data_IF_771041535714
#
_entry.id   IF_771041535714
#
_cell.length_a   1.000
_cell.length_b   1.000
_cell.length_c   1.000
_cell.angle_alpha   90.00
_cell.angle_beta   90.00
_cell.angle_gamma   90.00
#
_symmetry.space_group_name_H-M   'P 1'
#
loop_
_entity.id
_entity.type
_entity.pdbx_description
1 polymer ?
#
# COMPACT_ATOMS: atom_id res chain seq x y z
N UNK A 1 -8.48 -41.01 -10.21
CA UNK A 1 -7.87 -40.47 -9.27
C UNK A 1 -8.45 -39.31 -9.34
N UNK A 2 -9.61 -38.44 -8.70
CA UNK A 2 -10.14 -37.30 -8.88
C UNK A 2 -9.67 -36.76 -7.57
N UNK A 3 -10.01 -36.85 -6.79
CA UNK A 3 -9.71 -36.74 -5.39
C UNK A 3 -8.59 -35.28 -4.68
N UNK A 4 -7.45 -35.96 -5.42
CA UNK A 4 -7.04 -34.58 -4.86
C UNK A 4 -7.13 -32.78 -5.94
N UNK A 5 -7.50 -32.72 -6.96
CA UNK A 5 -7.96 -31.59 -7.68
C UNK A 5 -9.15 -31.32 -6.73
N UNK A 6 -10.04 -31.77 -6.29
CA UNK A 6 -11.07 -31.25 -5.48
C UNK A 6 -10.68 -30.91 -4.13
N UNK A 7 -9.74 -31.52 -3.37
CA UNK A 7 -9.17 -31.26 -2.51
C UNK A 7 -8.14 -29.66 -2.40
N UNK A 8 -7.70 -29.71 -3.26
CA UNK A 8 -6.58 -28.56 -3.26
C UNK A 8 -7.58 -27.30 -4.18
N UNK A 9 -8.40 -27.32 -4.86
CA UNK A 9 -9.26 -26.35 -5.21
C UNK A 9 -9.93 -25.04 -4.68
N UNK A 10 -8.95 -23.96 -4.35
CA UNK A 10 -9.44 -23.16 -3.93
C UNK A 10 -10.63 -22.01 -4.23
N UNK A 11 -11.39 -21.28 -3.28
CA UNK A 11 -12.24 -21.03 -3.85
C UNK A 11 -11.80 -19.52 -4.44
N UNK A 12 -12.67 -18.83 -5.22
CA UNK A 12 -12.45 -17.57 -5.89
C UNK A 12 -12.11 -16.28 -5.21
N UNK A 13 -10.59 -16.05 -4.96
CA UNK A 13 -10.92 -14.49 -4.16
C UNK A 13 -11.14 -13.50 -5.31
N UNK A 14 -11.39 -11.95 -4.79
CA UNK A 14 -11.23 -11.22 -5.34
C UNK A 14 -10.14 -10.72 -5.55
N UNK A 15 -10.07 -10.16 -6.98
CA UNK A 15 -8.12 -9.65 -7.27
C UNK A 15 -7.69 -8.98 -6.12
N UNK A 16 -6.67 -9.10 -5.46
CA UNK A 16 -5.82 -8.54 -4.40
C UNK A 16 -5.37 -7.15 -4.87
N UNK A 17 -5.26 -6.24 -4.57
CA UNK A 17 -4.55 -4.91 -4.72
C UNK A 17 -3.06 -5.21 -4.69
N UNK A 18 -1.94 -4.47 -5.66
CA UNK A 18 -1.29 -5.06 -6.11
C UNK A 18 -0.22 -5.33 -4.76
N UNK A 19 -0.31 -4.05 -4.05
CA UNK A 19 1.13 -4.33 -2.69
C UNK A 19 0.52 -6.00 -1.93
N UNK A 20 -0.33 -6.41 -2.28
CA UNK A 20 -0.59 -7.85 -1.75
C UNK A 20 -0.76 -9.12 -2.65
N UNK A 21 -0.31 -8.70 -3.59
CA UNK A 21 -0.42 -9.94 -4.87
C UNK A 21 0.92 -10.14 -4.94
N UNK A 22 2.08 -9.96 -4.07
CA UNK A 22 2.97 -10.97 -4.40
C UNK A 22 3.25 -12.45 -4.77
N UNK A 23 2.56 -13.10 -4.79
CA UNK A 23 1.99 -14.57 -4.80
C UNK A 23 0.90 -14.70 -6.15
N UNK A 24 0.53 -13.85 -6.84
CA UNK A 24 -0.39 -13.89 -8.35
C UNK A 24 0.91 -13.93 -9.46
N UNK A 25 2.06 -14.28 -9.20
CA UNK A 25 2.72 -15.37 -9.88
C UNK A 25 4.38 -14.45 -10.16
N UNK A 26 5.26 -15.05 -10.86
CA UNK A 26 6.74 -14.60 -11.00
C UNK A 26 6.84 -13.54 -11.87
N UNK A 27 7.63 -12.74 -11.56
CA UNK A 27 7.89 -11.58 -12.51
C UNK A 27 8.98 -12.02 -13.65
N UNK A 28 8.72 -11.74 -14.94
CA UNK A 28 9.34 -12.43 -15.94
C UNK A 28 10.57 -11.63 -15.89
N UNK A 29 11.16 -12.58 -16.78
CA UNK A 29 12.74 -11.97 -17.31
C UNK A 29 13.43 -10.63 -17.60
N UNK A 30 12.13 -10.22 -18.94
CA UNK A 30 12.56 -9.01 -19.26
C UNK A 30 12.21 -7.77 -18.08
N UNK A 31 10.97 -7.52 -17.34
CA UNK A 31 10.43 -7.37 -16.35
C UNK A 31 11.40 -6.98 -15.26
N UNK A 32 12.25 -7.89 -15.09
CA UNK A 32 12.87 -8.06 -13.88
C UNK A 32 14.30 -7.11 -14.22
N UNK A 33 14.82 -7.37 -15.32
CA UNK A 33 15.91 -6.56 -15.69
C UNK A 33 15.68 -4.94 -15.91
N UNK A 34 14.50 -4.55 -16.16
CA UNK A 34 13.96 -3.29 -16.09
C UNK A 34 14.02 -2.66 -14.75
N UNK A 35 13.61 -3.54 -13.98
CA UNK A 35 13.23 -2.82 -12.30
C UNK A 35 14.36 -2.43 -11.84
N UNK A 36 15.60 -3.79 -12.21
CA UNK A 36 16.69 -3.59 -11.86
C UNK A 36 17.51 -2.30 -12.60
N UNK A 37 16.88 -1.93 -13.31
CA UNK A 37 17.78 -0.63 -14.23
C UNK A 37 16.82 0.55 -13.00
N UNK A 38 15.56 0.59 -12.96
CA UNK A 38 14.57 1.15 -12.94
C UNK A 38 14.99 1.83 -11.08
N UNK A 39 15.40 1.16 -10.51
CA UNK A 39 16.23 0.92 -9.14
C UNK A 39 17.52 1.89 -8.95
N UNK A 40 18.14 2.30 -10.27
CA UNK A 40 19.44 2.85 -10.19
C UNK A 40 19.38 4.05 -10.14
N UNK A 41 18.13 4.06 -10.71
CA UNK A 41 17.58 5.68 -11.18
C UNK A 41 17.55 6.62 -9.77
N UNK A 42 17.98 8.01 -9.91
CA UNK A 42 16.88 9.27 -8.95
C UNK A 42 15.35 9.41 -9.41
N UNK A 43 14.90 9.59 -8.06
CA UNK A 43 13.25 10.48 -8.12
C UNK A 43 12.84 10.97 -9.72
N UNK A 44 13.77 12.04 -9.83
CA UNK A 44 13.25 13.13 -11.06
C UNK A 44 13.92 12.20 -12.22
N UNK A 45 14.92 11.41 -12.18
CA UNK A 45 14.66 10.24 -13.88
C UNK A 45 13.83 9.39 -13.53
N UNK A 46 13.33 8.71 -12.60
CA UNK A 46 11.92 7.47 -12.25
C UNK A 46 10.49 8.41 -12.58
N UNK A 47 10.74 9.61 -12.34
CA UNK A 47 9.11 10.01 -12.68
C UNK A 47 9.29 10.33 -14.39
N UNK A 48 10.13 10.48 -15.05
CA UNK A 48 10.26 10.16 -16.75
C UNK A 48 10.42 9.00 -17.32
N UNK A 49 11.12 8.15 -16.63
CA UNK A 49 11.01 6.80 -17.13
C UNK A 49 9.73 5.99 -17.69
N UNK A 50 10.02 5.29 -18.98
CA UNK A 50 8.50 4.91 -19.65
C UNK A 50 8.73 3.16 -19.29
N UNK A 51 7.72 3.13 -17.95
CA UNK A 51 7.40 1.76 -17.81
C UNK A 51 6.52 0.74 -18.33
N UNK A 52 7.23 -0.16 -19.66
CA UNK A 52 6.49 -0.67 -20.83
C UNK A 52 6.38 -1.81 -20.01
N UNK A 53 6.05 -2.60 -18.62
CA UNK A 53 5.65 -3.52 -18.48
C UNK A 53 5.04 -4.78 -18.88
N UNK A 54 5.54 -6.03 -19.05
CA UNK A 54 4.52 -7.24 -19.48
C UNK A 54 3.85 -7.44 -18.33
N UNK A 55 4.31 -7.15 -16.78
CA UNK A 55 3.64 -7.46 -15.67
C UNK A 55 2.70 -6.48 -15.50
N UNK A 56 1.55 -6.57 -15.48
CA UNK A 56 0.32 -5.33 -15.52
C UNK A 56 -0.22 -4.79 -14.15
N UNK A 57 1.00 -5.75 -12.91
CA UNK A 57 1.07 -5.55 -11.23
C UNK A 57 2.31 -4.07 -11.25
N UNK A 58 3.06 -4.30 -12.27
CA UNK A 58 4.34 -3.62 -12.12
C UNK A 58 4.27 -1.82 -12.63
N UNK A 59 3.59 -1.39 -13.39
CA UNK A 59 3.21 -0.21 -13.57
C UNK A 59 2.60 0.38 -12.04
N UNK A 60 1.85 0.41 -12.10
CA UNK A 60 1.21 0.16 -9.95
C UNK A 60 1.94 0.59 -9.56
N UNK A 61 2.77 -0.72 -9.26
CA UNK A 61 3.81 -0.39 -8.27
C UNK A 61 4.96 0.49 -7.96
N UNK A 62 5.30 0.29 -9.07
CA UNK A 62 6.81 1.86 -9.63
C UNK A 62 5.66 2.91 -9.33
N UNK A 63 4.82 3.43 -9.51
CA UNK A 63 4.11 4.33 -9.54
C UNK A 63 3.68 4.63 -8.02
N UNK A 64 3.08 3.79 -6.69
CA UNK A 64 3.20 3.75 -5.56
C UNK A 64 4.38 4.15 -5.14
N UNK A 65 5.60 3.17 -5.49
CA UNK A 65 7.21 3.59 -5.07
C UNK A 65 7.68 5.12 -5.13
N UNK A 66 7.38 5.40 -6.52
CA UNK A 66 7.22 7.05 -6.28
C UNK A 66 6.83 7.47 -5.62
N UNK A 67 5.29 7.78 -5.77
CA UNK A 67 4.84 8.69 -4.59
C UNK A 67 5.30 8.54 -3.16
N UNK A 68 5.61 7.67 -2.85
CA UNK A 68 6.02 7.26 -1.45
C UNK A 68 7.11 7.53 -0.62
N UNK A 69 7.99 7.46 -2.28
CA UNK A 69 9.71 7.34 -1.84
C UNK A 69 10.13 9.15 -2.41
N UNK A 70 9.58 9.50 -3.29
CA UNK A 70 9.81 10.92 -4.21
C UNK A 70 8.52 11.92 -4.24
N UNK A 71 7.99 12.09 -3.06
CA UNK A 71 6.60 12.37 -3.64
C UNK A 71 6.75 14.01 -4.42
N UNK A 72 7.96 14.70 -4.33
CA UNK A 72 8.28 16.10 -4.93
C UNK A 72 8.54 15.68 -6.23
N UNK A 73 8.26 14.90 -6.81
CA UNK A 73 8.23 14.44 -8.50
C UNK A 73 7.25 14.03 -8.71
N UNK A 74 6.02 13.99 -7.85
CA UNK A 74 4.86 14.20 -9.18
C UNK A 74 3.95 15.19 -9.70
N UNK A 75 3.59 15.16 -10.58
CA UNK A 75 2.90 16.12 -11.21
C UNK A 75 1.55 16.41 -10.52
N UNK A 76 0.67 17.78 -10.79
CA UNK A 76 -0.01 17.77 -10.25
C UNK A 76 -1.41 16.69 -10.15
N UNK A 77 -1.68 16.08 -11.12
CA UNK A 77 -2.32 15.23 -11.40
C UNK A 77 -1.99 13.83 -11.02
N UNK A 78 -0.89 14.05 -10.81
CA UNK A 78 -0.44 12.80 -9.82
C UNK A 78 -0.35 12.93 -8.33
N UNK A 79 -0.29 13.88 -7.89
CA UNK A 79 -0.39 14.25 -6.81
C UNK A 79 -2.04 13.95 -5.87
N UNK A 80 -2.68 14.61 -6.75
CA UNK A 80 -4.52 14.53 -6.97
C UNK A 80 -4.84 12.80 -6.59
N UNK A 81 -4.10 11.94 -7.68
CA UNK A 81 -4.39 10.79 -7.96
C UNK A 81 -3.82 10.40 -6.51
N UNK A 82 -2.88 10.46 -5.78
CA UNK A 82 -2.49 10.18 -4.60
C UNK A 82 -2.68 10.38 -3.46
N UNK A 83 -3.41 11.73 -3.12
CA UNK A 83 -4.77 11.70 -2.03
C UNK A 83 -5.63 10.93 -2.58
N UNK A 84 -6.42 10.99 -3.05
CA UNK A 84 -7.60 9.73 -3.36
C UNK A 84 -7.17 8.95 -3.23
N UNK A 85 -6.26 8.17 -3.33
CA UNK A 85 -5.37 6.73 -2.53
C UNK A 85 -5.74 6.58 -1.32
N UNK A 86 -4.82 7.75 -0.90
CA UNK A 86 -4.52 7.70 0.59
C UNK A 86 -5.80 7.95 1.23
N UNK A 87 -6.47 9.13 0.72
CA UNK A 87 -8.19 9.04 1.63
C UNK A 87 -9.05 7.52 1.24
N UNK A 88 -9.11 6.91 0.27
CA UNK A 88 -9.80 5.51 -0.23
C UNK A 88 -8.57 4.22 1.16
N UNK A 89 -7.40 4.58 1.06
CA UNK A 89 -7.02 3.65 1.90
C UNK A 89 -7.45 3.80 3.94
N UNK A 90 -6.87 5.15 4.28
CA UNK A 90 -7.30 5.30 4.91
C UNK A 90 -8.66 5.87 5.80
N UNK A 91 -10.02 6.33 5.15
CA UNK A 91 -11.04 6.45 5.07
C UNK A 91 -12.22 5.34 4.97
N UNK A 92 -11.77 4.17 3.74
CA UNK A 92 -12.75 3.55 3.08
C UNK A 92 -11.90 2.16 3.23
N UNK A 93 -11.16 2.36 3.72
CA UNK A 93 -10.28 0.89 4.27
C UNK A 93 -9.90 -0.05 2.54
N UNK A 94 -9.62 0.80 1.41
CA UNK A 94 -8.91 0.35 0.24
C UNK A 94 -7.87 -0.76 0.58
N UNK A 95 -7.75 -1.96 -0.17
CA UNK A 95 -7.32 -2.44 -0.38
C UNK A 95 -6.86 -3.25 1.37
N UNK A 96 -7.30 -3.42 2.05
CA UNK A 96 -7.51 -4.07 3.57
C UNK A 96 -7.23 -3.27 4.50
N UNK A 97 -6.71 -2.32 3.95
CA UNK A 97 -6.23 -1.41 5.07
C UNK A 97 -6.67 -1.08 6.22
N UNK A 98 -6.56 -0.98 7.05
CA UNK A 98 -7.26 -0.83 8.86
C UNK A 98 -7.83 0.99 8.68
N UNK A 99 -8.57 1.07 9.19
CA UNK A 99 -9.09 2.63 8.39
C UNK A 99 -8.62 3.69 9.84
N UNK A 100 -8.58 5.19 9.66
CA UNK A 100 -8.82 5.72 10.68
C UNK A 100 -9.43 6.03 12.26
N UNK A 101 -10.53 5.70 11.60
CA UNK A 101 -11.87 5.14 12.22
C UNK A 101 -12.10 3.96 13.36
N UNK A 102 -10.95 3.05 13.02
CA UNK A 102 -11.12 1.10 13.26
C UNK A 102 -9.74 1.96 14.11
N UNK A 103 -8.98 2.25 13.72
CA UNK A 103 -7.38 2.59 14.70
C UNK A 103 -8.13 3.25 16.17
N UNK A 104 -8.74 4.26 15.76
CA UNK A 104 -8.95 5.21 17.07
C UNK A 104 -10.20 4.53 18.13
N UNK A 105 -10.87 3.34 17.53
CA UNK A 105 -11.78 2.27 18.52
C UNK A 105 -10.67 1.52 19.12
N UNK A 106 -9.82 0.88 18.30
CA UNK A 106 -8.64 -0.11 18.77
C UNK A 106 -7.92 0.74 19.90
N UNK A 107 -7.86 1.94 19.73
CA UNK A 107 -6.80 2.77 21.22
C UNK A 107 -7.40 2.50 22.17
N UNK A 108 -8.44 3.48 21.97
CA UNK A 108 -9.88 3.72 23.28
C UNK A 108 -10.32 2.40 23.59
N UNK A 109 -10.07 1.39 23.59
CA UNK A 109 -10.31 0.13 23.71
C UNK A 109 -8.99 -0.58 24.98
N UNK A 110 -8.10 -0.08 24.06
CA UNK A 110 -6.72 -0.44 25.04
C UNK A 110 -6.41 0.37 26.45
N UNK A 111 -7.00 1.57 25.42
CA UNK A 111 -6.17 2.83 26.63
C UNK A 111 -7.30 2.84 28.05
N UNK A 112 -8.59 1.78 28.12
CA UNK A 112 -9.39 1.33 28.92
C UNK A 112 -8.99 0.58 30.21
N UNK A 113 -7.92 -0.50 29.47
CA UNK A 113 -7.36 -1.48 30.05
C UNK A 113 -5.56 -1.30 30.50
N UNK A 114 -5.06 -0.31 30.01
CA UNK A 114 -3.52 -0.13 29.89
C UNK A 114 -3.61 1.05 31.26
N UNK A 115 -2.86 0.11 32.46
CA UNK A 115 -2.04 0.61 33.49
C UNK A 115 -1.01 1.30 33.67
N UNK A 116 -0.12 1.37 32.37
CA UNK A 116 1.21 1.67 32.02
C UNK A 116 1.46 2.68 31.76
N UNK A 117 2.14 3.98 32.02
CA UNK A 117 2.44 5.36 31.28
C UNK A 117 3.19 5.30 29.75
N UNK A 118 3.75 3.95 29.83
CA UNK A 118 4.62 3.66 28.32
C UNK A 118 3.40 3.39 27.27
N UNK A 119 2.40 2.65 27.76
CA UNK A 119 1.54 2.11 26.77
C UNK A 119 0.49 3.37 26.52
N UNK A 120 -0.19 4.35 27.72
CA UNK A 120 -0.67 5.43 27.38
C UNK A 120 0.20 6.52 26.28
N UNK A 121 1.53 6.32 26.60
CA UNK A 121 2.30 7.71 26.04
C UNK A 121 1.98 6.66 23.95
N UNK A 122 2.24 5.82 23.96
CA UNK A 122 2.64 5.35 22.83
C UNK A 122 0.73 5.39 22.29
N UNK A 123 -0.14 4.88 22.78
CA UNK A 123 -1.44 5.18 22.70
C UNK A 123 -2.08 7.05 21.59
N UNK A 124 -1.20 7.68 22.78
CA UNK A 124 -1.10 9.34 22.31
C UNK A 124 -0.61 9.26 20.88
N UNK A 125 0.99 9.42 21.11
CA UNK A 125 1.76 9.13 19.66
C UNK A 125 1.05 8.82 18.50
N UNK A 126 0.16 7.59 18.80
CA UNK A 126 -0.63 6.71 17.32
C UNK A 126 -1.91 7.71 17.01
N UNK A 127 -2.28 8.48 18.38
CA UNK A 127 -3.82 8.94 18.49
C UNK A 127 -3.07 10.45 17.36
N UNK A 128 -2.36 11.20 17.79
CA UNK A 128 -1.39 12.41 16.93
C UNK A 128 -0.65 11.96 15.53
N UNK A 129 -0.25 10.80 15.65
CA UNK A 129 0.22 10.32 13.93
C UNK A 129 -0.70 10.17 13.11
N UNK A 130 -1.85 9.56 13.54
CA UNK A 130 -3.20 9.59 12.44
C UNK A 130 -3.69 10.72 12.24
N UNK A 131 -4.13 11.91 13.04
CA UNK A 131 -4.41 12.76 12.78
C UNK A 131 -3.61 13.77 12.09
N UNK A 132 -2.05 13.88 12.18
CA UNK A 132 -1.36 14.37 11.03
C UNK A 132 -1.27 13.82 9.63
N UNK A 133 -1.10 12.90 10.14
CA UNK A 133 -1.71 11.73 8.43
C UNK A 133 -3.08 11.69 7.68
N UNK A 134 -4.10 12.12 7.99
CA UNK A 134 -4.84 11.60 7.56
C UNK A 134 -5.39 12.96 6.33
N UNK A 135 -5.64 12.96 5.22
CA UNK A 135 -6.16 13.47 4.06
C UNK A 135 -7.28 15.25 4.87
N UNK A 136 -7.58 16.01 3.87
CA UNK A 136 -8.13 17.05 4.13
C UNK A 136 -9.40 16.10 3.43
N UNK A 137 -10.44 16.38 4.04
CA UNK A 137 -11.88 15.96 3.38
C UNK A 137 -12.49 17.31 3.15
#
# INVERSE_FOLDING_TARGET
SGIWPAVFARPAEPAPDVDQDLYGGFVGNSDRRHLNDLRTLSGAKLATARTGFDDPRLAELVWRYRARNFPDTLSPEEAERWEAHRAACLFDGAGGARTVEQLFTEIDQISETADDDRTQEILGALYDYAEHIAPER
#
